data_IF_424127015122
#
_entry.id   IF_424127015122
#
_cell.length_a   1.000
_cell.length_b   1.000
_cell.length_c   1.000
_cell.angle_alpha   90.00
_cell.angle_beta   90.00
_cell.angle_gamma   90.00
#
_symmetry.space_group_name_H-M   'P 1'
#
loop_
_entity.id
_entity.type
_entity.pdbx_description
1 polymer ?
#
# COMPACT_ATOMS: atom_id res chain seq x y z
N UNK A 1 29.86 -6.54 -16.47
CA UNK A 1 29.59 -5.54 -16.11
C UNK A 1 29.92 -4.69 -15.54
N UNK A 2 30.43 -3.35 -16.49
CA UNK A 2 31.57 -2.34 -15.85
C UNK A 2 30.35 -1.28 -15.17
N UNK A 3 30.63 -0.90 -14.15
CA UNK A 3 30.73 -0.22 -12.49
C UNK A 3 30.44 0.91 -14.36
N UNK A 4 28.77 1.17 -14.53
CA UNK A 4 28.52 2.86 -14.54
C UNK A 4 28.17 3.70 -12.94
N UNK A 5 29.70 3.78 -12.78
CA UNK A 5 29.51 4.87 -11.35
C UNK A 5 29.54 5.72 -12.03
N UNK A 6 28.37 7.18 -11.45
CA UNK A 6 28.67 7.93 -12.54
C UNK A 6 29.77 9.09 -11.86
N UNK A 7 29.73 9.93 -12.69
CA UNK A 7 31.39 10.75 -12.21
C UNK A 7 30.76 11.22 -11.39
N UNK A 8 32.09 11.84 -10.07
CA UNK A 8 31.39 12.39 -8.81
C UNK A 8 31.11 13.65 -8.81
N UNK A 9 31.05 14.95 -9.75
CA UNK A 9 30.36 16.03 -10.11
C UNK A 9 28.97 15.47 -10.46
N UNK A 10 28.43 14.55 -11.34
CA UNK A 10 26.97 14.10 -11.04
C UNK A 10 26.07 13.78 -9.93
N UNK A 11 27.22 13.64 -9.74
CA UNK A 11 26.70 13.11 -8.35
C UNK A 11 25.61 13.93 -7.23
N UNK A 12 27.18 14.91 -7.01
CA UNK A 12 26.70 16.02 -6.31
C UNK A 12 26.12 17.52 -6.59
N UNK A 13 25.79 16.88 -7.92
CA UNK A 13 24.69 17.58 -8.88
C UNK A 13 23.22 17.65 -8.50
N UNK A 14 23.28 16.27 -8.51
CA UNK A 14 21.67 15.39 -8.37
C UNK A 14 21.20 15.52 -6.45
N UNK A 15 22.38 15.74 -5.50
CA UNK A 15 22.44 15.83 -4.31
C UNK A 15 21.77 17.34 -4.33
N UNK A 16 22.08 18.38 -5.23
CA UNK A 16 21.74 19.67 -5.01
C UNK A 16 20.55 20.35 -5.57
N UNK A 17 20.33 19.25 -6.64
CA UNK A 17 18.88 19.47 -7.71
C UNK A 17 18.25 18.94 -6.71
N UNK A 18 17.63 17.82 -5.62
CA UNK A 18 16.94 17.19 -5.23
C UNK A 18 16.55 18.03 -3.75
N UNK A 19 17.82 19.14 -3.15
CA UNK A 19 17.64 19.46 -2.09
C UNK A 19 16.91 21.07 -2.52
N UNK A 20 16.81 21.46 -4.21
CA UNK A 20 16.04 22.24 -4.46
C UNK A 20 14.91 22.41 -4.86
N UNK A 21 14.71 21.18 -5.41
CA UNK A 21 12.99 21.02 -5.44
C UNK A 21 12.56 20.57 -4.09
N UNK A 22 13.35 20.07 -3.08
CA UNK A 22 12.29 19.74 -1.53
C UNK A 22 12.41 21.24 -1.21
N UNK A 23 12.54 22.48 -1.31
CA UNK A 23 12.88 24.04 -1.11
C UNK A 23 11.55 24.74 -1.66
N UNK A 24 11.10 24.63 -3.31
CA UNK A 24 10.65 25.08 -4.41
C UNK A 24 9.25 24.25 -4.02
N UNK A 25 8.96 24.81 -2.90
CA UNK A 25 7.23 24.31 -2.76
C UNK A 25 5.58 23.89 -4.29
N UNK A 26 4.63 22.90 -4.35
CA UNK A 26 4.24 22.86 -5.40
C UNK A 26 3.09 23.91 -5.43
N UNK A 27 2.60 24.17 -6.51
CA UNK A 27 1.60 25.38 -6.89
C UNK A 27 0.58 24.95 -6.03
N UNK A 28 -0.50 26.41 -6.15
CA UNK A 28 -1.76 25.79 -5.30
C UNK A 28 -2.87 25.62 -5.83
N UNK A 29 -2.69 26.16 -7.45
CA UNK A 29 -3.71 25.90 -8.78
C UNK A 29 -3.90 24.40 -9.14
N UNK A 30 -2.33 23.80 -8.99
CA UNK A 30 -2.66 22.43 -9.54
C UNK A 30 -3.31 21.49 -8.07
N UNK A 31 -3.08 21.94 -7.38
CA UNK A 31 -3.41 21.16 -5.90
C UNK A 31 -5.02 21.08 -5.94
N UNK A 32 -5.42 22.18 -6.54
CA UNK A 32 -7.15 22.26 -6.66
C UNK A 32 -8.03 21.43 -7.82
N UNK A 33 -7.12 21.58 -8.79
CA UNK A 33 -7.43 21.02 -10.10
C UNK A 33 -7.84 19.18 -10.06
N UNK A 34 -6.82 18.87 -9.24
CA UNK A 34 -6.70 17.72 -8.73
C UNK A 34 -7.48 16.71 -7.70
N UNK A 35 -7.42 17.97 -6.71
CA UNK A 35 -9.01 17.46 -5.67
C UNK A 35 -10.54 17.04 -5.98
N UNK A 36 -10.78 17.40 -7.17
CA UNK A 36 -11.98 17.39 -7.91
C UNK A 36 -12.32 15.86 -8.55
N UNK A 37 -10.99 15.95 -9.38
CA UNK A 37 -11.03 14.68 -10.12
C UNK A 37 -10.78 12.98 -8.92
N UNK A 38 -9.88 13.41 -8.22
CA UNK A 38 -10.09 12.39 -7.16
C UNK A 38 -11.40 11.99 -6.55
N UNK A 39 -12.01 13.43 -6.34
CA UNK A 39 -13.64 12.73 -5.62
C UNK A 39 -14.32 11.81 -6.37
N UNK A 40 -14.52 12.23 -7.60
CA UNK A 40 -14.97 11.60 -8.94
C UNK A 40 -14.60 9.85 -8.75
N UNK A 41 -13.16 9.67 -8.87
CA UNK A 41 -12.68 8.30 -9.33
C UNK A 41 -13.07 7.66 -8.01
N UNK A 42 -12.68 8.16 -6.31
CA UNK A 42 -13.32 7.80 -5.38
C UNK A 42 -13.82 7.41 -5.30
N UNK A 43 -15.67 8.33 -5.99
CA UNK A 43 -16.91 8.01 -5.80
C UNK A 43 -17.19 6.73 -6.90
N UNK A 44 -16.59 6.48 -7.81
CA UNK A 44 -16.91 5.63 -9.20
C UNK A 44 -16.52 4.18 -8.40
N UNK A 45 -15.07 3.91 -8.03
CA UNK A 45 -14.62 2.58 -7.53
C UNK A 45 -15.75 2.35 -6.57
N UNK A 46 -15.59 3.00 -5.19
CA UNK A 46 -16.72 2.87 -3.76
C UNK A 46 -18.16 2.44 -4.26
N UNK A 47 -18.85 3.01 -5.68
CA UNK A 47 -20.00 2.71 -6.44
C UNK A 47 -20.25 1.83 -6.74
N UNK A 48 -18.61 1.30 -7.72
CA UNK A 48 -18.25 -0.24 -8.11
C UNK A 48 -18.29 -2.02 -7.31
N UNK A 49 -17.38 -1.18 -6.28
CA UNK A 49 -17.33 -2.27 -5.06
C UNK A 49 -18.42 -2.17 -4.37
N UNK A 50 -19.70 -1.36 -4.30
CA UNK A 50 -20.57 -1.78 -3.55
C UNK A 50 -21.97 -2.54 -4.58
N UNK A 51 -21.67 -2.39 -5.56
CA UNK A 51 -22.37 -2.37 -6.79
C UNK A 51 -22.21 -4.47 -7.20
N UNK A 52 -21.05 -4.10 -6.94
CA UNK A 52 -20.26 -5.96 -6.93
C UNK A 52 -21.30 -6.57 -6.10
N UNK A 53 -20.83 -6.07 -4.75
CA UNK A 53 -21.46 -6.51 -3.74
C UNK A 53 -22.72 -6.89 -3.39
N UNK A 54 -23.73 -5.90 -3.99
CA UNK A 54 -24.97 -6.30 -4.24
C UNK A 54 -25.12 -7.39 -5.52
N UNK A 55 -24.86 -6.71 -6.36
CA UNK A 55 -24.60 -8.53 -7.57
C UNK A 55 -24.45 -9.48 -7.03
N UNK A 56 -22.71 -9.73 -6.08
CA UNK A 56 -22.99 -10.93 -5.72
C UNK A 56 -24.03 -11.63 -4.25
N UNK A 57 -24.33 -10.89 -3.84
CA UNK A 57 -25.37 -10.93 -2.55
C UNK A 57 -27.22 -11.72 -3.33
N UNK A 58 -27.27 -10.66 -4.55
CA UNK A 58 -28.48 -11.15 -5.41
C UNK A 58 -28.18 -12.80 -6.07
N UNK A 59 -27.09 -13.04 -6.56
CA UNK A 59 -26.73 -14.59 -6.55
C UNK A 59 -26.66 -15.47 -5.84
N UNK A 60 -26.76 -15.15 -4.69
CA UNK A 60 -26.32 -16.14 -3.52
C UNK A 60 -28.51 -16.23 -2.91
N UNK A 61 -28.62 -15.31 -3.17
CA UNK A 61 -29.88 -15.32 -2.94
C UNK A 61 -31.24 -16.26 -3.74
N UNK A 62 -30.80 -15.77 -5.16
CA UNK A 62 -31.28 -16.46 -6.50
C UNK A 62 -30.71 -18.55 -6.35
N UNK A 63 -29.40 -18.45 -5.45
CA UNK A 63 -29.19 -19.26 -5.80
C UNK A 63 -29.61 -20.65 -4.48
N UNK A 64 -29.45 -19.87 -3.51
CA UNK A 64 -30.37 -20.18 -2.59
C UNK A 64 -32.23 -20.41 -2.69
N UNK A 65 -32.51 -20.10 -2.95
CA UNK A 65 -34.04 -20.57 -3.82
C UNK A 65 -34.01 -21.64 -4.58
N UNK A 66 -32.77 -21.98 -5.57
CA UNK A 66 -33.10 -22.75 -6.24
C UNK A 66 -33.01 -24.41 -6.39
N UNK A 67 -32.19 -24.48 -4.77
CA UNK A 67 -31.33 -26.16 -4.47
C UNK A 67 -31.82 -26.61 -3.55
N UNK A 68 -33.16 -27.26 -3.78
CA UNK A 68 -32.90 -28.81 -3.15
C UNK A 68 -32.87 -30.00 -3.98
N UNK A 69 -31.32 -30.52 -3.74
CA UNK A 69 -30.63 -31.42 -4.32
C UNK A 69 -29.71 -31.47 -3.33
N UNK A 70 -29.68 -32.95 -2.28
CA UNK A 70 -29.52 -33.93 -2.20
C UNK A 70 -28.14 -34.35 -2.77
N UNK A 71 -26.83 -33.34 -2.74
CA UNK A 71 -25.31 -33.90 -2.39
C UNK A 71 -24.80 -33.68 -1.31
N UNK A 72 -23.84 -34.78 -0.89
CA UNK A 72 -23.02 -34.52 -0.10
C UNK A 72 -21.77 -33.30 0.27
N UNK A 73 -22.86 -31.99 -0.16
CA UNK A 73 -22.44 -30.95 -0.84
C UNK A 73 -21.96 -29.77 0.56
N UNK A 74 -21.46 -28.92 0.80
CA UNK A 74 -20.70 -27.97 1.36
C UNK A 74 -22.02 -27.39 2.23
N UNK A 75 -22.17 -27.00 3.38
CA UNK A 75 -23.74 -26.30 4.19
C UNK A 75 -23.41 -25.32 3.69
N UNK A 76 -25.00 -24.38 3.23
CA UNK A 76 -25.49 -23.13 3.40
C UNK A 76 -25.06 -22.77 3.94
N UNK A 77 -25.12 -22.69 4.90
CA UNK A 77 -24.79 -21.87 5.60
C UNK A 77 -22.89 -21.23 5.72
N UNK A 78 -22.22 -22.11 5.56
CA UNK A 78 -20.72 -21.91 5.05
C UNK A 78 -20.60 -21.17 3.99
N UNK A 79 -21.51 -21.59 3.03
CA UNK A 79 -21.14 -20.93 1.67
C UNK A 79 -22.02 -19.38 1.92
N UNK A 80 -23.02 -19.14 2.83
CA UNK A 80 -23.30 -18.07 2.86
C UNK A 80 -22.33 -16.97 3.76
N UNK A 81 -21.94 -17.43 5.12
CA UNK A 81 -20.46 -17.01 5.99
C UNK A 81 -19.83 -16.62 5.23
N UNK A 82 -19.10 -17.99 4.05
CA UNK A 82 -17.69 -17.39 3.13
C UNK A 82 -18.23 -16.10 2.59
N UNK A 83 -18.75 -16.00 1.48
CA UNK A 83 -19.71 -15.01 0.85
C UNK A 83 -19.58 -13.66 1.95
N UNK A 84 -20.41 -13.28 2.78
CA UNK A 84 -20.46 -12.50 3.37
C UNK A 84 -18.88 -11.91 4.18
N UNK A 85 -18.14 -12.55 4.36
CA UNK A 85 -16.75 -12.36 5.02
C UNK A 85 -16.05 -11.96 3.73
N UNK A 86 -16.49 -12.53 2.84
CA UNK A 86 -15.59 -12.28 0.99
C UNK A 86 -15.99 -10.86 0.72
N UNK A 87 -17.46 -10.33 1.07
CA UNK A 87 -17.95 -8.99 0.70
C UNK A 87 -17.33 -8.14 1.71
N UNK A 88 -17.57 -8.30 3.24
CA UNK A 88 -16.84 -7.43 3.83
C UNK A 88 -15.19 -6.95 3.74
N UNK A 89 -14.70 -8.41 3.51
CA UNK A 89 -12.88 -7.96 2.63
C UNK A 89 -13.21 -7.23 1.39
N UNK A 90 -14.00 -7.31 0.49
CA UNK A 90 -14.22 -6.63 -0.57
C UNK A 90 -14.26 -4.72 -0.49
N UNK A 91 -15.41 -4.56 0.65
CA UNK A 91 -15.35 -3.52 1.25
C UNK A 91 -14.55 -2.79 1.78
N UNK A 92 -13.89 -3.54 2.82
CA UNK A 92 -12.19 -3.09 3.36
C UNK A 92 -11.00 -2.93 2.29
N UNK A 93 -10.96 -3.60 1.02
CA UNK A 93 -10.05 -3.91 0.30
C UNK A 93 -10.26 -2.11 -0.62
N UNK A 94 -11.53 -2.27 -0.79
CA UNK A 94 -11.60 -0.69 -2.29
C UNK A 94 -12.07 0.33 -1.18
N UNK A 95 -12.13 0.51 0.14
CA UNK A 95 -11.50 1.74 1.02
C UNK A 95 -10.18 1.70 1.28
N UNK A 96 -9.50 0.56 1.16
CA UNK A 96 -7.84 1.04 1.09
C UNK A 96 -7.45 1.40 0.10
N UNK A 97 -8.03 0.97 -1.11
CA UNK A 97 -7.26 1.44 -2.33
C UNK A 97 -7.73 2.53 -2.66
N UNK A 98 -8.56 3.02 -2.17
CA UNK A 98 -9.16 4.65 -1.74
C UNK A 98 -8.14 5.61 -0.86
N UNK A 99 -7.75 4.83 0.02
CA UNK A 99 -6.75 5.61 0.87
C UNK A 99 -5.69 5.54 0.58
N UNK A 100 -4.91 4.56 -0.04
CA UNK A 100 -3.46 4.51 -0.83
C UNK A 100 -3.49 5.35 -2.32
N UNK A 101 -4.81 5.88 -2.83
CA UNK A 101 -4.24 6.19 -4.08
C UNK A 101 -4.26 7.47 -3.63
N UNK A 102 -5.34 8.15 -2.90
CA UNK A 102 -4.99 9.49 -2.00
C UNK A 102 -3.81 9.48 -1.39
N UNK A 103 -3.08 8.59 -0.72
CA UNK A 103 -2.21 8.66 -0.05
C UNK A 103 -0.60 8.80 -1.05
N UNK A 104 -0.35 7.96 -2.16
CA UNK A 104 0.47 7.67 -3.27
C UNK A 104 0.53 9.16 -4.17
N UNK A 105 -0.59 9.45 -4.39
CA UNK A 105 -0.59 11.07 -5.34
C UNK A 105 -0.07 11.91 -4.25
N UNK A 106 -0.64 12.00 -3.50
CA UNK A 106 0.30 13.01 -2.09
C UNK A 106 1.59 13.02 -1.96
N UNK A 107 1.94 11.69 -2.17
CA UNK A 107 3.39 11.62 -2.21
C UNK A 107 4.10 11.84 -3.34
N UNK A 108 3.51 11.16 -4.60
CA UNK A 108 4.73 12.02 -5.88
C UNK A 108 4.80 13.35 -5.90
N UNK A 109 3.75 14.07 -5.57
CA UNK A 109 4.05 16.24 -5.33
C UNK A 109 5.25 16.21 -4.24
N UNK A 110 5.43 15.31 -3.11
CA UNK A 110 6.55 15.42 -2.17
C UNK A 110 7.42 14.25 -2.17
N UNK A 111 7.48 13.75 -3.26
CA UNK A 111 8.66 12.47 -3.74
C UNK A 111 9.65 12.99 -4.61
N UNK A 112 9.46 13.78 -5.81
CA UNK A 112 9.95 14.55 -6.62
C UNK A 112 11.65 15.10 -6.36
N UNK A 113 11.99 15.08 -5.29
CA UNK A 113 13.35 15.20 -5.03
C UNK A 113 14.09 14.03 -4.59
N UNK A 114 13.24 12.29 -4.07
CA UNK A 114 14.00 11.29 -4.49
C UNK A 114 14.13 10.77 -5.40
N UNK A 115 13.50 11.17 -6.58
CA UNK A 115 13.27 10.76 -8.04
C UNK A 115 14.51 10.94 -8.84
N UNK A 116 15.06 12.37 -8.63
CA UNK A 116 16.58 12.82 -9.43
C UNK A 116 17.79 11.77 -8.74
N UNK A 117 17.79 11.06 -7.21
CA UNK A 117 18.73 10.23 -6.59
C UNK A 117 18.56 9.00 -7.45
N UNK A 118 20.29 9.02 -7.57
CA UNK A 118 20.07 6.99 -8.40
C UNK A 118 19.69 6.13 -6.91
N UNK A 119 20.11 4.61 -7.18
CA UNK A 119 19.81 3.58 -6.27
C UNK A 119 20.90 3.73 -5.58
N UNK A 120 22.02 3.84 -5.30
CA UNK A 120 22.64 3.84 -4.66
C UNK A 120 22.60 5.07 -3.53
N UNK A 121 22.54 5.99 -4.33
CA UNK A 121 22.26 7.06 -3.53
C UNK A 121 21.07 7.33 -2.30
N UNK A 122 19.91 6.53 -2.80
CA UNK A 122 18.65 6.22 -2.25
C UNK A 122 18.75 4.55 -0.88
N UNK A 123 19.73 3.93 -1.50
CA UNK A 123 20.44 2.58 -0.54
C UNK A 123 21.11 3.58 1.27
N UNK A 124 21.85 4.46 0.74
CA UNK A 124 22.70 4.96 1.32
C UNK A 124 21.87 6.61 2.54
N UNK A 125 20.53 6.94 1.84
CA UNK A 125 19.61 7.91 2.82
C UNK A 125 18.70 6.23 3.61
N UNK A 126 18.87 5.70 3.24
CA UNK A 126 17.89 4.43 4.04
C UNK A 126 19.28 3.82 4.78
N UNK A 127 20.21 3.63 4.61
CA UNK A 127 21.34 3.04 5.78
C UNK A 127 22.06 4.42 6.78
N UNK A 128 21.49 5.86 6.54
CA UNK A 128 21.82 6.78 7.69
C UNK A 128 20.52 6.59 8.09
N UNK A 129 19.06 6.73 7.85
CA UNK A 129 17.68 6.37 8.70
C UNK A 129 18.02 5.38 9.52
N UNK A 130 18.55 4.14 9.16
CA UNK A 130 18.43 2.59 9.59
C UNK A 130 19.41 2.58 10.88
N UNK A 131 20.58 3.90 10.74
CA UNK A 131 21.70 4.24 11.75
C UNK A 131 22.95 3.29 11.48
N UNK A 132 23.06 3.11 10.33
CA UNK A 132 24.20 1.67 9.58
C UNK A 132 25.50 2.73 9.08
N UNK A 133 24.96 3.92 8.73
CA UNK A 133 26.43 4.93 8.44
C UNK A 133 25.79 6.06 8.68
N UNK A 134 27.03 7.00 9.27
CA UNK A 134 26.81 8.15 10.07
C UNK A 134 25.76 9.30 8.65
N UNK A 135 25.72 9.98 9.93
CA UNK A 135 24.32 10.85 8.79
C UNK A 135 25.44 12.10 8.60
N UNK A 136 25.32 12.47 7.41
CA UNK A 136 25.64 13.29 6.64
C UNK A 136 24.98 14.97 7.07
N UNK A 137 25.57 15.85 8.03
CA UNK A 137 24.65 17.31 8.04
C UNK A 137 24.53 18.02 6.97
N UNK A 138 24.72 17.64 5.38
CA UNK A 138 24.32 18.33 4.84
C UNK A 138 22.74 17.78 4.17
N UNK A 139 22.88 16.89 4.50
CA UNK A 139 21.91 15.69 3.67
C UNK A 139 20.58 15.23 4.48
N UNK A 140 20.70 15.55 6.12
CA UNK A 140 19.35 15.61 6.62
C UNK A 140 18.29 15.75 6.38
N UNK A 141 17.83 16.75 5.67
CA UNK A 141 16.68 17.14 5.41
C UNK A 141 16.36 15.92 4.37
N UNK A 142 16.69 15.51 3.61
CA UNK A 142 16.58 14.24 2.70
C UNK A 142 16.45 12.72 3.28
N UNK A 143 17.06 12.74 4.58
CA UNK A 143 17.27 11.67 5.09
C UNK A 143 15.90 11.94 6.25
N UNK A 144 15.49 12.94 6.77
CA UNK A 144 14.42 12.86 7.26
C UNK A 144 13.32 12.46 6.61
N UNK A 145 13.15 13.33 5.45
CA UNK A 145 11.85 13.48 4.51
C UNK A 145 11.60 11.46 4.12
N UNK A 146 13.41 10.82 3.92
CA UNK A 146 13.08 9.56 3.97
C UNK A 146 12.77 8.37 4.88
N UNK A 147 12.77 8.85 6.10
CA UNK A 147 11.88 8.71 7.54
C UNK A 147 10.64 8.74 7.60
N UNK A 148 10.28 9.78 7.16
CA UNK A 148 8.69 10.53 7.18
C UNK A 148 8.19 9.24 6.11
N UNK A 149 8.85 8.84 4.90
CA UNK A 149 7.80 7.96 3.69
C UNK A 149 8.01 6.40 4.43
N UNK A 150 9.07 5.74 5.10
CA UNK A 150 9.01 4.54 5.95
C UNK A 150 7.83 4.48 6.67
N UNK A 151 7.67 5.58 7.70
CA UNK A 151 6.41 5.60 8.53
C UNK A 151 5.31 5.86 7.88
N UNK A 152 5.19 6.26 6.82
CA UNK A 152 4.11 6.14 5.83
C UNK A 152 3.91 4.74 5.62
N UNK A 153 5.07 4.38 5.26
CA UNK A 153 4.71 2.82 4.81
C UNK A 153 4.02 1.59 5.66
N UNK A 154 4.18 1.86 6.43
CA UNK A 154 3.72 0.55 8.10
C UNK A 154 2.00 1.13 7.68
N UNK A 155 1.34 2.25 7.19
CA UNK A 155 -0.02 2.65 6.37
C UNK A 155 0.05 1.63 5.42
N UNK A 156 0.28 1.42 4.37
CA UNK A 156 0.12 0.34 3.41
C UNK A 156 -0.19 -0.68 3.73
N UNK A 157 0.40 -1.49 4.58
CA UNK A 157 0.49 -3.09 5.46
C UNK A 157 -1.04 -3.07 5.78
N UNK A 158 -1.62 -2.23 6.01
CA UNK A 158 -2.94 -2.57 6.58
C UNK A 158 -4.17 -2.41 5.11
N UNK A 159 -3.30 -1.97 4.34
CA UNK A 159 -4.21 -2.17 2.86
C UNK A 159 -4.59 -3.83 2.39
N UNK A 160 -3.48 -4.21 2.55
CA UNK A 160 -3.31 -5.93 2.82
C UNK A 160 -5.12 -6.46 3.90
N UNK A 161 -5.16 -6.09 4.66
CA UNK A 161 -6.27 -6.52 5.31
C UNK A 161 -7.77 -7.04 4.48
N UNK A 162 -7.94 -6.27 3.96
CA UNK A 162 -9.17 -6.57 2.95
C UNK A 162 -8.88 -7.26 1.98
N UNK A 163 -7.72 -7.86 1.07
CA UNK A 163 -7.73 -8.69 0.03
C UNK A 163 -7.33 -10.00 1.58
N UNK A 164 -7.06 -9.86 2.40
CA UNK A 164 -6.61 -11.19 3.27
C UNK A 164 -8.18 -11.80 3.70
N UNK A 165 -9.01 -11.06 4.23
CA UNK A 165 -10.59 -11.32 4.83
C UNK A 165 -10.89 -11.87 3.28
N UNK A 166 -11.08 -11.42 2.26
CA UNK A 166 -11.65 -11.41 0.97
C UNK A 166 -11.10 -12.90 0.69
N UNK A 167 -9.97 -13.64 0.90
CA UNK A 167 -9.68 -14.83 0.55
C UNK A 167 -9.61 -15.39 1.60
N UNK A 168 -9.95 -15.58 2.29
CA UNK A 168 -10.56 -16.15 3.80
C UNK A 168 -11.99 -16.83 3.53
N UNK A 169 -12.55 -15.46 3.23
CA UNK A 169 -13.87 -15.79 2.65
C UNK A 169 -14.33 -16.80 1.70
N UNK A 170 -13.20 -16.83 0.57
CA UNK A 170 -13.53 -17.20 -0.45
C UNK A 170 -13.20 -18.76 -0.25
N UNK A 171 -11.88 -18.64 0.25
CA UNK A 171 -11.59 -20.24 0.90
C UNK A 171 -12.63 -21.07 1.89
N UNK A 172 -13.47 -20.23 2.42
CA UNK A 172 -14.96 -21.00 3.50
C UNK A 172 -15.93 -21.22 2.86
N UNK A 173 -16.43 -20.26 1.61
CA UNK A 173 -17.38 -20.64 0.73
C UNK A 173 -16.89 -21.77 0.01
N UNK A 174 -15.78 -21.88 -0.70
CA UNK A 174 -15.65 -22.38 -1.64
C UNK A 174 -14.32 -23.18 -1.13
N UNK A 175 -14.47 -24.32 -0.67
CA UNK A 175 -13.47 -25.63 0.17
C UNK A 175 -12.43 -26.01 -0.96
N UNK A 176 -11.36 -25.38 -1.48
CA UNK A 176 -10.63 -26.65 -2.27
C UNK A 176 -8.87 -26.39 -1.78
N UNK A 177 -8.37 -27.70 -1.70
CA UNK A 177 -6.95 -27.17 -1.14
C UNK A 177 -6.04 -26.22 -1.67
N UNK A 178 -6.71 -25.99 -2.91
CA UNK A 178 -5.36 -24.76 -3.76
C UNK A 178 -6.11 -23.52 -2.99
N UNK A 179 -7.02 -23.60 -2.65
CA UNK A 179 -7.14 -21.89 -2.75
C UNK A 179 -7.22 -22.10 -0.77
N UNK A 180 -7.20 -22.58 0.23
CA UNK A 180 -6.81 -23.11 1.26
C UNK A 180 -5.52 -22.53 1.64
N UNK A 181 -4.67 -22.94 1.03
CA UNK A 181 -3.04 -23.23 0.67
C UNK A 181 -2.92 -21.78 -0.21
N UNK A 182 -3.09 -20.84 -1.09
CA UNK A 182 -2.95 -19.86 -1.73
C UNK A 182 -3.60 -18.61 -0.60
N UNK A 183 -4.78 -18.54 0.28
CA UNK A 183 -5.47 -17.73 0.90
C UNK A 183 -3.97 -17.97 2.39
N UNK A 184 -3.75 -19.06 2.96
CA UNK A 184 -2.58 -19.25 4.05
C UNK A 184 -1.25 -18.75 3.27
N UNK A 185 -0.60 -19.02 2.04
CA UNK A 185 0.45 -18.23 1.94
C UNK A 185 0.09 -16.64 1.48
N UNK A 186 -0.93 -16.05 1.23
CA UNK A 186 -1.00 -14.44 0.91
C UNK A 186 -1.25 -14.14 2.77
N UNK A 187 -1.84 -14.50 3.31
CA UNK A 187 -1.52 -14.28 4.85
C UNK A 187 -0.29 -13.88 5.10
N UNK A 188 0.94 -15.39 5.28
CA UNK A 188 1.90 -15.29 5.62
C UNK A 188 2.50 -14.07 5.45
N UNK A 189 2.46 -13.92 3.57
CA UNK A 189 3.18 -12.86 2.89
C UNK A 189 2.87 -11.21 3.28
N UNK A 190 1.91 -11.23 3.62
CA UNK A 190 1.34 -10.04 4.30
C UNK A 190 1.61 -9.78 5.55
N UNK A 191 1.88 -10.76 6.61
CA UNK A 191 2.15 -10.66 7.87
C UNK A 191 3.97 -10.29 7.41
N UNK A 192 5.02 -11.02 6.70
CA UNK A 192 6.26 -11.41 6.62
C UNK A 192 6.41 -9.45 5.98
N UNK A 193 5.65 -9.15 5.40
CA UNK A 193 5.70 -7.98 4.56
C UNK A 193 5.35 -6.96 5.55
N UNK A 194 4.47 -7.10 6.56
CA UNK A 194 3.54 -6.05 8.01
C UNK A 194 5.03 -6.11 9.19
N UNK A 195 5.30 -7.14 9.15
CA UNK A 195 6.92 -7.67 9.77
C UNK A 195 8.26 -6.11 9.65
N UNK A 196 8.13 -6.16 8.27
CA UNK A 196 9.64 -5.16 8.06
C UNK A 196 9.11 -4.32 7.65
N UNK A 197 8.22 -4.22 7.12
CA UNK A 197 7.38 -2.49 7.31
C UNK A 197 7.69 -1.63 8.58
N UNK A 198 7.02 -2.61 9.48
CA UNK A 198 7.63 -2.27 10.74
C UNK A 198 8.35 -2.09 11.89
N UNK A 199 9.75 -2.76 11.33
CA UNK A 199 10.75 -2.38 11.83
C UNK A 199 11.41 -1.61 11.34
N UNK A 200 11.15 -1.45 9.87
CA UNK A 200 11.66 0.14 8.69
C UNK A 200 11.07 1.48 9.88
N UNK A 201 9.78 1.17 9.92
CA UNK A 201 9.17 2.05 11.08
C UNK A 201 9.61 2.63 12.04
N UNK A 202 10.10 1.26 13.03
CA UNK A 202 11.33 1.95 14.31
C UNK A 202 12.01 2.18 13.98
N UNK A 203 12.86 2.44 13.03
CA UNK A 203 14.04 2.55 12.80
C UNK A 203 13.95 4.02 12.60
N UNK A 204 12.87 4.42 11.50
CA UNK A 204 12.28 5.75 11.18
C UNK A 204 12.13 6.81 11.95
N UNK A 205 11.35 6.31 12.85
CA UNK A 205 10.91 6.82 14.35
C UNK A 205 12.36 7.26 15.01
N UNK A 206 13.10 6.57 15.10
CA UNK A 206 14.03 6.28 16.31
C UNK A 206 15.32 7.65 15.72
N UNK A 207 15.37 7.66 14.10
CA UNK A 207 16.00 8.78 13.39
C UNK A 207 15.18 10.12 13.68
N UNK A 208 13.80 10.09 13.46
CA UNK A 208 13.28 11.19 14.05
C UNK A 208 12.85 12.47 14.87
N UNK A 209 13.00 10.97 16.04
CA UNK A 209 13.25 11.78 17.09
C UNK A 209 14.57 12.72 17.57
N UNK A 210 15.47 11.57 17.02
CA UNK A 210 17.27 11.90 16.96
C UNK A 210 17.63 13.30 16.53
N UNK A 211 16.82 13.99 15.18
CA UNK A 211 17.32 15.34 14.36
C UNK A 211 15.83 15.74 13.85
N UNK A 212 15.24 16.25 15.39
CA UNK A 212 14.09 16.87 14.87
C UNK A 212 14.61 18.42 14.61
#
# INVERSE_FOLDING_TARGET
MPDDQPLPRDADARWAEAQALLSGGPDAAAEQRLRRTLRRRVLAVLGATLGAGVLVWLVVLLAADGGESSSPGVPLRQVVTGFALATVGLVVAGVAVVRQVRAVRRRRVRNGPLFVLAVSQRRELLAQVRGRVPVDPARVGLARRTAEDLQHQRHTVWTNVGPSVLWTGLAVALPSWWRVTAAAAYLLLTVVAGGLAQRGARSAQTFLVAHR
#
